data_IF_178524470969
#
_entry.id   IF_178524470969
#
_cell.length_a   1.000
_cell.length_b   1.000
_cell.length_c   1.000
_cell.angle_alpha   90.00
_cell.angle_beta   90.00
_cell.angle_gamma   90.00
#
_symmetry.space_group_name_H-M   'P 1'
#
loop_
_entity.id
_entity.type
_entity.pdbx_description
1 polymer ?
#
# COMPACT_ATOMS: atom_id res chain seq x y z
N UNK A 1 -18.06 -21.71 -16.73
CA UNK A 1 -19.38 -21.02 -16.17
C UNK A 1 -20.82 -20.73 -17.14
N UNK A 2 -21.78 -21.19 -16.55
CA UNK A 2 -23.17 -20.56 -17.34
C UNK A 2 -23.65 -19.08 -17.20
N UNK A 3 -24.50 -18.90 -18.24
CA UNK A 3 -24.78 -17.95 -18.50
C UNK A 3 -25.19 -16.88 -17.35
N UNK A 4 -25.79 -17.35 -16.51
CA UNK A 4 -26.77 -17.12 -15.25
C UNK A 4 -25.45 -16.66 -14.49
N UNK A 5 -24.14 -17.37 -14.63
CA UNK A 5 -23.00 -17.29 -13.34
C UNK A 5 -21.94 -16.44 -13.74
N UNK A 6 -22.32 -15.83 -15.07
CA UNK A 6 -21.40 -14.86 -15.48
C UNK A 6 -22.00 -13.49 -16.00
N UNK A 7 -23.25 -12.90 -16.44
CA UNK A 7 -23.81 -12.16 -15.91
C UNK A 7 -24.19 -11.46 -14.12
N UNK A 8 -23.78 -12.20 -13.35
CA UNK A 8 -24.18 -12.37 -11.99
C UNK A 8 -22.56 -11.26 -11.40
N UNK A 9 -21.38 -12.06 -12.01
CA UNK A 9 -20.62 -11.90 -12.13
C UNK A 9 -19.98 -10.66 -12.72
N UNK A 10 -20.15 -9.83 -13.74
CA UNK A 10 -20.09 -9.22 -14.70
C UNK A 10 -20.82 -7.81 -13.84
N UNK A 11 -22.46 -8.06 -13.27
CA UNK A 11 -22.68 -6.98 -12.65
C UNK A 11 -22.17 -6.70 -11.33
N UNK A 12 -21.50 -7.92 -10.47
CA UNK A 12 -20.49 -7.39 -9.32
C UNK A 12 -19.44 -6.76 -9.58
N UNK A 13 -18.93 -7.10 -10.60
CA UNK A 13 -17.80 -6.14 -10.87
C UNK A 13 -18.20 -5.15 -11.19
N UNK A 14 -19.30 -4.86 -12.05
CA UNK A 14 -19.15 -3.45 -12.38
C UNK A 14 -19.79 -2.39 -11.18
N UNK A 15 -20.67 -3.14 -10.31
CA UNK A 15 -21.04 -2.53 -8.96
C UNK A 15 -19.24 -2.44 -7.90
N UNK A 16 -18.40 -3.01 -7.94
CA UNK A 16 -17.65 -2.62 -7.53
C UNK A 16 -16.51 -1.53 -7.85
N UNK A 17 -16.29 -1.63 -9.13
CA UNK A 17 -15.43 -0.37 -9.98
C UNK A 17 -16.52 0.99 -9.51
N UNK A 18 -17.56 0.77 -9.43
CA UNK A 18 -18.52 1.92 -9.66
C UNK A 18 -18.08 2.30 -7.82
N UNK A 19 -18.55 1.90 -7.09
CA UNK A 19 -18.55 2.05 -5.74
C UNK A 19 -16.71 2.68 -5.55
N UNK A 20 -15.65 1.91 -5.86
CA UNK A 20 -14.42 2.11 -6.02
C UNK A 20 -13.90 3.74 -6.78
N UNK A 21 -13.98 4.16 -8.07
CA UNK A 21 -14.53 5.13 -8.30
C UNK A 21 -15.13 6.60 -7.21
N UNK A 22 -16.24 5.98 -7.04
CA UNK A 22 -17.34 6.92 -5.95
C UNK A 22 -16.22 7.14 -4.99
N UNK A 23 -15.72 6.42 -4.23
CA UNK A 23 -14.88 6.39 -2.73
C UNK A 23 -13.68 7.37 -3.43
N UNK A 24 -13.05 7.17 -4.64
CA UNK A 24 -11.96 7.93 -4.49
C UNK A 24 -11.78 8.84 -4.64
N UNK A 25 -12.88 9.25 -5.76
CA UNK A 25 -13.58 11.06 -6.40
C UNK A 25 -13.82 11.43 -5.08
N UNK A 26 -14.49 10.96 -3.80
CA UNK A 26 -15.07 11.95 -2.97
C UNK A 26 -14.17 11.37 -1.65
N UNK A 27 -12.96 10.87 -1.38
CA UNK A 27 -12.37 10.78 -0.22
C UNK A 27 -12.15 11.83 0.75
N UNK A 28 -12.11 13.40 0.31
CA UNK A 28 -12.08 14.84 1.16
C UNK A 28 -13.92 15.37 1.41
N UNK A 29 -14.50 14.23 0.99
CA UNK A 29 -15.90 14.82 1.47
C UNK A 29 -17.01 13.76 2.63
N UNK A 30 -17.50 14.79 2.70
CA UNK A 30 -18.62 13.79 3.95
C UNK A 30 -19.50 12.69 3.56
N UNK A 31 -19.07 11.69 3.14
CA UNK A 31 -20.08 10.57 1.99
C UNK A 31 -20.21 9.87 3.56
N UNK A 32 -21.34 9.01 3.19
CA UNK A 32 -22.19 7.91 4.28
C UNK A 32 -21.62 6.24 2.99
N UNK A 33 -21.80 5.72 3.80
CA UNK A 33 -21.89 4.24 2.88
C UNK A 33 -23.44 3.99 2.04
N UNK A 34 -24.21 4.68 2.80
CA UNK A 34 -25.83 4.58 2.21
C UNK A 34 -25.71 5.44 0.66
N UNK A 35 -24.62 6.60 1.08
CA UNK A 35 -24.23 7.55 -0.38
C UNK A 35 -23.49 6.43 -1.65
N UNK A 36 -22.81 5.81 -0.84
CA UNK A 36 -21.84 5.01 -2.34
C UNK A 36 -23.19 3.62 -2.58
N UNK A 37 -23.44 3.71 -1.90
CA UNK A 37 -24.71 2.43 -2.12
C UNK A 37 -25.78 2.72 -3.08
N UNK A 38 -26.38 4.01 -2.67
CA UNK A 38 -27.10 4.61 -3.92
C UNK A 38 -26.39 5.10 -5.16
N UNK A 39 -24.87 5.52 -5.23
CA UNK A 39 -24.29 5.49 -6.48
C UNK A 39 -24.41 4.97 -7.25
N UNK A 40 -24.25 3.19 -6.58
CA UNK A 40 -23.95 1.93 -7.35
C UNK A 40 -25.55 1.25 -7.72
N UNK A 41 -26.42 2.63 -7.63
CA UNK A 41 -28.10 1.57 -7.59
C UNK A 41 -28.25 0.11 -6.56
N UNK A 42 -27.90 -0.61 -5.60
CA UNK A 42 -27.75 -1.05 -4.37
C UNK A 42 -28.01 -0.75 -3.27
N UNK A 43 -28.48 -2.25 -2.59
CA UNK A 43 -28.72 -2.20 -1.02
C UNK A 43 -27.25 -1.87 -0.21
N UNK A 44 -27.20 -0.86 0.43
CA UNK A 44 -26.31 -1.23 1.41
C UNK A 44 -25.39 -2.55 2.03
N UNK A 45 -26.45 -3.23 1.94
CA UNK A 45 -26.22 -5.23 2.47
C UNK A 45 -25.54 -5.62 1.44
N UNK A 46 -25.76 -5.43 -0.18
CA UNK A 46 -25.34 -5.81 -0.69
C UNK A 46 -24.13 -5.40 -0.83
N UNK A 47 -23.89 -4.04 -0.99
CA UNK A 47 -22.61 -3.53 -1.48
C UNK A 47 -21.63 -4.04 -0.14
N UNK A 48 -21.74 -4.00 1.12
CA UNK A 48 -20.69 -4.60 1.97
C UNK A 48 -20.80 -6.16 1.69
N UNK A 49 -21.54 -7.03 1.25
CA UNK A 49 -21.16 -8.07 1.29
C UNK A 49 -20.11 -8.49 0.16
N UNK A 50 -20.45 -7.66 -1.20
CA UNK A 50 -19.79 -7.55 -2.36
C UNK A 50 -18.13 -6.88 -1.58
N UNK A 51 -18.30 -6.22 -1.44
CA UNK A 51 -17.10 -5.83 -0.81
C UNK A 51 -15.96 -6.37 0.05
N UNK A 52 -16.47 -7.14 0.74
CA UNK A 52 -15.96 -7.90 1.78
C UNK A 52 -15.60 -9.53 1.07
N UNK A 53 -16.27 -9.60 -0.13
CA UNK A 53 -16.16 -10.89 -0.88
C UNK A 53 -15.16 -10.30 -1.57
N UNK A 54 -14.52 -9.30 -2.46
CA UNK A 54 -13.85 -8.81 -3.22
C UNK A 54 -12.36 -8.77 -2.70
N UNK A 55 -12.62 -7.95 -1.25
CA UNK A 55 -11.10 -7.37 -0.89
C UNK A 55 -10.72 -8.31 0.18
N UNK A 56 -11.76 -8.86 1.34
CA UNK A 56 -11.36 -9.35 2.59
C UNK A 56 -11.23 -8.50 3.65
N UNK A 57 -11.87 -7.20 3.77
CA UNK A 57 -11.90 -6.21 4.31
C UNK A 57 -13.17 -5.18 4.20
N UNK A 58 -13.18 -4.85 5.74
CA UNK A 58 -14.50 -3.79 5.06
C UNK A 58 -14.65 -2.88 4.33
N UNK A 59 -15.54 -2.26 4.00
CA UNK A 59 -15.81 -1.02 3.08
C UNK A 59 -15.14 -0.04 4.19
N UNK A 60 -15.82 0.23 5.23
CA UNK A 60 -15.20 1.36 6.33
C UNK A 60 -13.63 1.49 6.36
N UNK A 61 -13.22 -0.10 6.61
CA UNK A 61 -11.75 0.00 6.70
C UNK A 61 -10.98 0.55 5.84
N UNK A 62 -11.44 0.42 4.49
CA UNK A 62 -10.45 0.73 3.18
C UNK A 62 -10.88 2.26 2.97
N UNK A 63 -11.97 2.88 3.54
CA UNK A 63 -12.15 4.70 3.93
C UNK A 63 -11.59 5.16 4.09
N UNK A 64 -11.08 4.52 5.63
CA UNK A 64 -10.65 4.91 6.40
C UNK A 64 -9.19 4.99 6.72
N UNK A 65 -8.42 3.63 5.88
CA UNK A 65 -7.06 3.71 5.57
C UNK A 65 -6.92 4.53 4.23
N UNK A 66 -7.54 4.74 3.25
CA UNK A 66 -7.31 5.74 2.26
C UNK A 66 -7.33 7.23 2.27
N UNK A 67 -8.58 7.08 3.30
CA UNK A 67 -8.41 8.79 3.98
C UNK A 67 -7.24 9.31 5.01
N UNK A 68 -6.80 8.07 6.13
CA UNK A 68 -5.53 8.39 6.98
C UNK A 68 -4.29 8.29 5.61
N UNK A 69 -4.34 8.00 4.81
CA UNK A 69 -2.42 7.86 3.99
C UNK A 69 -2.73 9.19 3.04
N UNK A 70 -3.96 9.17 2.54
CA UNK A 70 -3.78 11.41 2.00
C UNK A 70 -3.45 12.20 3.12
N UNK A 71 -4.65 12.10 4.00
CA UNK A 71 -3.75 13.09 5.35
C UNK A 71 -2.43 12.85 5.46
N UNK A 72 -1.38 11.66 5.26
CA UNK A 72 -0.29 11.39 5.63
C UNK A 72 0.71 11.95 4.58
N UNK A 73 0.16 11.93 3.46
CA UNK A 73 0.62 13.09 2.29
C UNK A 73 0.59 14.30 2.82
N UNK A 74 -0.51 14.79 3.01
CA UNK A 74 -1.32 15.98 2.85
C UNK A 74 0.13 17.11 4.12
N UNK A 75 0.04 16.08 4.91
CA UNK A 75 0.85 16.64 6.68
C UNK A 75 2.36 16.47 6.14
N UNK A 76 3.11 15.88 5.07
CA UNK A 76 4.05 16.27 4.22
C UNK A 76 4.32 17.81 3.51
N UNK A 77 3.11 17.39 2.56
CA UNK A 77 3.53 18.55 1.12
C UNK A 77 3.39 19.95 1.73
N UNK A 78 2.67 20.04 2.55
CA UNK A 78 1.87 21.14 3.12
C UNK A 78 2.40 21.49 4.98
N UNK A 79 2.51 22.95 4.77
CA UNK A 79 2.51 23.51 6.01
C UNK A 79 1.28 23.58 6.64
N UNK A 80 0.24 22.54 6.31
CA UNK A 80 -1.04 22.14 7.34
C UNK A 80 -0.88 22.03 9.11
N UNK A 81 -1.53 22.31 9.39
CA UNK A 81 -1.45 21.60 11.16
C UNK A 81 -2.28 20.49 10.79
N UNK A 82 -2.18 19.73 11.93
CA UNK A 82 -2.54 18.22 12.12
C UNK A 82 -4.25 18.99 12.07
N UNK A 83 -4.85 19.42 12.70
CA UNK A 83 -6.33 19.90 12.83
C UNK A 83 -7.09 19.88 11.41
N UNK A 84 -6.44 20.93 10.48
CA UNK A 84 -6.83 20.99 9.38
C UNK A 84 -6.35 19.77 8.10
N UNK A 85 -5.87 18.80 8.42
CA UNK A 85 -5.97 18.04 7.65
C UNK A 85 -6.99 16.76 8.45
N UNK A 86 -6.96 17.02 9.58
CA UNK A 86 -7.97 16.03 10.05
C UNK A 86 -9.34 16.22 9.50
N UNK A 87 -9.78 17.75 9.89
CA UNK A 87 -11.24 18.48 8.83
C UNK A 87 -11.13 18.18 7.60
N UNK A 88 -10.03 17.98 6.60
CA UNK A 88 -10.11 18.06 5.25
C UNK A 88 -10.30 16.31 4.84
N UNK A 89 -10.53 15.52 5.42
CA UNK A 89 -11.02 14.18 5.81
C UNK A 89 -11.56 13.47 6.41
N UNK A 90 -12.63 14.88 6.88
CA UNK A 90 -14.01 14.90 7.75
C UNK A 90 -13.72 14.32 8.81
N UNK A 91 -12.45 14.00 9.83
CA UNK A 91 -12.62 14.05 10.95
C UNK A 91 -12.82 15.30 11.76
N UNK A 92 -13.99 15.46 12.84
CA UNK A 92 -14.73 16.17 13.00
C UNK A 92 -14.05 16.17 14.89
N UNK A 93 -13.01 16.31 14.99
CA UNK A 93 -12.47 15.77 16.28
C UNK A 93 -10.63 15.54 15.49
N UNK A 94 -9.69 16.48 16.81
CA UNK A 94 -8.44 15.67 16.91
C UNK A 94 -7.97 14.59 17.40
N UNK A 95 -8.72 14.28 18.27
CA UNK A 95 -8.72 13.14 19.06
C UNK A 95 -8.84 11.58 18.52
N UNK A 96 -10.47 11.54 17.55
CA UNK A 96 -10.66 10.68 16.57
C UNK A 96 -9.41 10.38 15.68
N UNK A 97 -9.01 11.83 14.89
CA UNK A 97 -8.00 11.46 14.02
C UNK A 97 -6.93 10.55 14.48
N UNK A 98 -6.71 11.20 16.03
CA UNK A 98 -4.49 11.14 16.45
C UNK A 98 -5.11 9.73 16.54
N UNK A 99 -6.55 8.78 16.93
CA UNK A 99 -6.82 7.87 17.51
C UNK A 99 -6.61 6.76 16.01
N UNK A 100 -7.34 7.29 14.94
CA UNK A 100 -7.60 6.62 13.73
C UNK A 100 -5.97 6.39 13.11
N UNK A 101 -5.63 7.26 12.90
CA UNK A 101 -3.98 7.77 12.33
C UNK A 101 -2.90 6.56 13.16
N UNK A 102 -2.77 6.97 14.48
CA UNK A 102 -2.25 6.12 14.88
C UNK A 102 -2.22 4.38 15.00
N UNK A 103 -3.60 4.00 14.81
CA UNK A 103 -3.60 3.05 14.67
C UNK A 103 -3.30 2.56 13.37
N UNK A 104 -3.25 3.19 11.75
CA UNK A 104 -2.88 2.93 10.65
C UNK A 104 -1.76 3.07 10.58
N UNK A 105 -0.61 4.36 11.26
CA UNK A 105 0.58 4.71 11.25
C UNK A 105 1.72 4.24 12.15
N UNK A 106 1.23 3.45 13.06
CA UNK A 106 1.60 3.23 14.40
C UNK A 106 2.20 4.94 15.33
N UNK A 107 2.22 5.64 14.78
CA UNK A 107 2.73 7.25 15.42
C UNK A 107 2.04 8.03 14.97
N UNK A 108 1.64 9.20 16.42
CA UNK A 108 0.41 10.69 16.31
C UNK A 108 1.14 11.09 14.84
N UNK A 109 -0.32 11.77 14.41
CA UNK A 109 -0.04 12.62 13.58
C UNK A 109 1.48 13.75 13.64
N UNK A 110 1.33 14.30 14.71
CA UNK A 110 2.53 15.48 15.04
C UNK A 110 3.75 14.91 15.01
N UNK A 111 3.70 13.21 15.02
CA UNK A 111 5.48 12.82 15.50
C UNK A 111 5.66 12.60 13.69
N UNK A 112 4.59 11.99 12.74
CA UNK A 112 4.20 11.60 11.52
C UNK A 112 5.06 13.30 11.20
N UNK A 113 4.37 14.02 11.17
CA UNK A 113 4.53 15.13 10.63
C UNK A 113 6.85 15.57 10.75
N UNK A 114 6.96 15.24 11.56
CA UNK A 114 8.67 15.53 12.01
C UNK A 114 9.56 14.22 11.55
N UNK A 115 8.81 13.45 11.53
CA UNK A 115 9.77 12.00 11.40
C UNK A 115 9.73 11.23 10.12
N UNK A 116 8.59 11.61 9.80
CA UNK A 116 8.52 10.80 8.20
C UNK A 116 9.01 11.20 7.19
N UNK A 117 9.54 10.16 6.20
CA UNK A 117 10.88 11.18 5.10
C UNK A 117 9.84 10.69 3.81
N UNK A 118 9.84 11.89 2.68
CA UNK A 118 9.11 11.66 1.59
C UNK A 118 7.84 11.40 1.37
N UNK A 119 7.28 11.03 0.36
CA UNK A 119 5.48 10.44 0.17
C UNK A 119 5.72 9.46 0.77
N UNK A 120 3.95 9.24 1.08
CA UNK A 120 3.73 8.28 1.90
C UNK A 120 2.72 6.91 1.39
N UNK A 121 2.70 6.39 0.57
CA UNK A 121 2.01 5.25 0.10
C UNK A 121 1.75 4.41 0.58
N UNK A 122 1.41 3.89 1.89
CA UNK A 122 1.46 2.85 2.81
C UNK A 122 -0.12 1.82 2.14
N UNK A 123 -1.49 2.78 1.78
CA UNK A 123 -2.47 2.28 1.24
C UNK A 123 -2.96 2.79 0.08
N UNK A 124 -2.03 2.19 -1.03
CA UNK A 124 -2.86 3.02 -2.73
C UNK A 124 -4.04 2.99 -2.47
N UNK A 125 -4.79 3.10 -3.71
CA UNK A 125 -6.20 2.99 -4.40
C UNK A 125 -6.02 1.54 -4.70
N UNK A 126 -7.25 0.49 -4.77
CA UNK A 126 -7.12 -0.50 -5.36
C UNK A 126 -7.50 -0.52 -7.04
N UNK A 127 -6.51 -1.95 -7.28
CA UNK A 127 -6.96 -2.10 -8.68
C UNK A 127 -7.96 -2.31 -9.48
N UNK A 128 -9.01 -1.86 -9.69
CA UNK A 128 -10.41 -2.49 -10.44
C UNK A 128 -10.12 -3.78 -11.38
N UNK A 129 -8.83 -3.80 -11.74
CA UNK A 129 -8.74 -5.30 -12.84
C UNK A 129 -8.72 -6.22 -12.38
N UNK A 130 -7.73 -6.26 -11.02
CA UNK A 130 -7.60 -7.30 -10.00
C UNK A 130 -8.58 -8.16 -9.27
N UNK A 131 -10.19 -7.01 -9.79
CA UNK A 131 -11.10 -8.38 -8.80
C UNK A 131 -11.98 -9.00 -10.40
N UNK A 132 -11.45 -8.76 -11.71
CA UNK A 132 -12.14 -9.33 -13.00
C UNK A 132 -11.58 -10.80 -12.95
N UNK A 133 -10.77 -11.14 -12.85
CA UNK A 133 -10.21 -12.19 -12.93
C UNK A 133 -9.89 -12.91 -12.19
N UNK A 134 -10.45 -12.93 -10.68
CA UNK A 134 -11.03 -13.91 -9.61
C UNK A 134 -10.21 -15.77 -9.72
N UNK A 135 -9.05 -15.27 -8.69
CA UNK A 135 -7.77 -16.10 -8.77
C UNK A 135 -7.15 -16.70 -10.26
N UNK A 136 -6.09 -15.72 -10.30
CA UNK A 136 -4.72 -16.14 -10.92
C UNK A 136 -3.58 -15.27 -10.42
N UNK A 137 -2.82 -15.15 -9.39
CA UNK A 137 -1.68 -14.93 -9.15
C UNK A 137 -0.81 -13.66 -9.15
N UNK A 138 -1.13 -13.03 -10.51
CA UNK A 138 -0.37 -12.15 -11.48
C UNK A 138 -0.84 -10.50 -11.85
N UNK A 139 -2.18 -10.22 -11.03
CA UNK A 139 -2.15 -9.21 -11.38
C UNK A 139 -2.33 -8.46 -9.94
N UNK A 140 -1.50 -6.67 -9.91
CA UNK A 140 -1.37 -6.27 -8.92
C UNK A 140 -2.71 -5.45 -7.85
N UNK A 141 -2.90 -5.63 -6.90
CA UNK A 141 -4.00 -5.27 -6.11
C UNK A 141 -4.37 -4.02 -6.07
N UNK A 142 -3.06 -3.06 -6.34
CA UNK A 142 -3.02 -1.49 -6.17
C UNK A 142 -2.93 -0.76 -7.40
N UNK A 143 -3.31 0.29 -7.72
CA UNK A 143 -3.41 1.19 -8.39
C UNK A 143 -1.93 1.84 -8.39
N UNK A 144 -0.98 1.42 -9.16
CA UNK A 144 0.50 2.07 -9.32
C UNK A 144 0.80 2.85 -10.30
N UNK A 145 -0.33 3.74 -11.06
CA UNK A 145 -0.05 4.59 -12.43
C UNK A 145 0.82 5.61 -11.62
N UNK A 146 0.23 6.53 -10.56
CA UNK A 146 1.18 7.64 -10.09
C UNK A 146 2.54 7.65 -9.89
N UNK A 147 2.77 6.13 -9.53
CA UNK A 147 4.17 5.68 -9.48
C UNK A 147 4.99 5.54 -10.53
N UNK A 148 4.03 4.79 -11.51
CA UNK A 148 4.93 4.36 -13.20
C UNK A 148 5.41 5.93 -13.46
N UNK A 149 4.42 6.86 -13.71
CA UNK A 149 4.67 7.76 -14.03
C UNK A 149 5.86 8.29 -13.48
N UNK A 150 6.08 8.65 -11.72
CA UNK A 150 7.18 9.12 -11.79
C UNK A 150 8.68 7.95 -12.23
N UNK A 151 8.37 7.17 -12.06
CA UNK A 151 9.55 5.95 -12.63
C UNK A 151 10.49 6.77 -14.30
N UNK A 152 9.29 6.83 -14.83
CA UNK A 152 9.52 7.00 -16.34
C UNK A 152 10.72 8.36 -16.18
N UNK A 153 10.70 9.13 -15.50
CA UNK A 153 11.42 10.31 -15.40
C UNK A 153 12.89 9.98 -14.64
N UNK A 154 12.92 8.64 -13.82
CA UNK A 154 14.42 8.14 -13.28
C UNK A 154 14.86 7.25 -13.66
N UNK A 155 14.86 7.95 -15.28
CA UNK A 155 15.73 6.96 -16.04
C UNK A 155 17.22 6.45 -15.33
N UNK A 156 18.13 5.68 -15.91
CA UNK A 156 19.43 5.26 -15.19
C UNK A 156 19.38 5.28 -13.74
N UNK A 157 18.62 5.06 -13.17
CA UNK A 157 18.62 5.41 -11.47
C UNK A 157 18.03 3.67 -11.17
N UNK A 158 18.42 3.78 -9.65
CA UNK A 158 17.84 2.52 -9.11
C UNK A 158 16.49 2.68 -8.50
N UNK A 159 15.54 1.06 -8.76
CA UNK A 159 14.35 1.35 -7.74
C UNK A 159 14.26 0.00 -6.14
N UNK A 160 14.76 0.09 -5.83
CA UNK A 160 14.74 -1.23 -4.59
C UNK A 160 12.96 -1.52 -4.48
N UNK A 161 13.36 -2.44 -4.47
CA UNK A 161 11.73 -3.67 -4.18
C UNK A 161 12.02 -4.45 -2.89
N UNK A 162 11.24 -4.63 -2.13
CA UNK A 162 10.94 -5.58 -0.53
C UNK A 162 9.51 -6.46 -1.09
N UNK A 163 9.74 -6.87 -0.19
CA UNK A 163 8.77 -8.73 -0.17
C UNK A 163 9.03 -8.90 1.31
N UNK A 164 7.59 -8.89 2.10
CA UNK A 164 7.99 -9.53 3.21
C UNK A 164 7.84 -11.13 3.13
N UNK A 165 8.93 -11.66 4.18
CA UNK A 165 9.22 -13.29 4.41
C UNK A 165 7.62 -13.68 4.96
N UNK A 166 6.74 -14.93 4.29
CA UNK A 166 5.96 -15.46 4.61
C UNK A 166 5.18 -14.68 5.62
N UNK A 167 4.60 -13.46 5.00
CA UNK A 167 2.96 -12.70 5.36
C UNK A 167 1.81 -13.54 5.73
N UNK A 168 1.65 -14.26 4.73
CA UNK A 168 0.68 -15.26 4.71
C UNK A 168 0.82 -16.21 5.93
N UNK A 169 1.99 -16.89 6.41
CA UNK A 169 1.99 -17.72 7.61
C UNK A 169 1.80 -17.04 8.89
N UNK A 170 2.28 -15.31 8.86
CA UNK A 170 2.17 -14.47 9.95
C UNK A 170 0.46 -14.40 10.25
N UNK A 171 -0.36 -14.23 9.08
CA UNK A 171 -1.72 -13.92 9.43
C UNK A 171 -2.48 -15.30 9.70
N UNK A 172 -1.59 -16.36 9.02
CA UNK A 172 -2.62 -17.63 9.64
C UNK A 172 -2.25 -18.07 10.83
N UNK A 173 -1.22 -18.22 11.43
CA UNK A 173 -0.65 -18.60 12.82
C UNK A 173 -0.63 -17.16 13.63
N UNK A 174 -0.76 -16.25 13.67
CA UNK A 174 -0.61 -14.63 14.69
C UNK A 174 -2.35 -14.13 14.28
N UNK A 175 -2.62 -14.19 13.38
CA UNK A 175 -3.93 -13.51 12.73
C UNK A 175 -3.47 -12.04 12.23
N UNK A 176 -4.77 -11.68 11.37
CA UNK A 176 -4.67 -10.59 10.48
C UNK A 176 -4.20 -9.43 11.15
N UNK A 177 -3.81 -8.79 12.52
CA UNK A 177 -3.58 -7.87 13.00
C UNK A 177 -2.03 -8.06 13.15
N UNK A 178 -2.38 -9.11 13.61
CA UNK A 178 -0.13 -9.42 13.51
C UNK A 178 0.07 -9.39 11.43
N UNK A 179 -0.45 -9.20 10.72
CA UNK A 179 0.05 -9.23 9.44
C UNK A 179 0.04 -7.76 8.85
N UNK A 180 -0.92 -6.88 9.53
CA UNK A 180 -0.88 -5.86 9.67
C UNK A 180 -0.26 -4.83 10.27
N UNK A 181 0.25 -5.65 11.32
CA UNK A 181 1.41 -5.10 12.26
C UNK A 181 3.13 -4.95 11.30
N UNK A 182 2.96 -6.37 10.91
CA UNK A 182 4.28 -6.58 9.81
C UNK A 182 4.13 -5.56 8.56
N UNK A 183 3.53 -5.74 7.96
CA UNK A 183 3.61 -4.55 7.04
C UNK A 183 3.91 -3.02 7.13
N UNK A 184 3.04 -2.50 8.53
CA UNK A 184 3.16 -1.31 9.12
C UNK A 184 4.79 -0.84 9.25
N UNK A 185 5.25 -2.24 9.88
CA UNK A 185 6.51 -2.46 10.48
C UNK A 185 7.42 -2.44 8.75
N UNK A 186 7.51 -2.97 8.16
CA UNK A 186 8.66 -3.41 6.67
C UNK A 186 8.15 -1.99 6.36
N UNK A 187 6.85 -1.18 6.10
CA UNK A 187 7.05 0.18 5.04
C UNK A 187 8.02 1.39 6.40
N UNK A 188 7.74 1.27 7.71
CA UNK A 188 8.37 1.71 8.96
C UNK A 188 10.02 1.90 8.52
N UNK A 189 10.49 0.18 8.26
CA UNK A 189 12.01 0.13 7.99
C UNK A 189 12.09 0.91 6.83
N UNK A 190 11.96 0.61 5.62
CA UNK A 190 11.61 1.40 4.54
C UNK A 190 12.13 2.83 4.53
N UNK A 191 10.94 3.61 5.41
CA UNK A 191 10.89 4.63 5.24
C UNK A 191 12.40 5.61 6.27
N UNK A 192 12.55 4.66 7.11
CA UNK A 192 13.58 5.47 7.44
C UNK A 192 15.02 5.24 7.59
N UNK A 193 15.21 4.16 6.37
CA UNK A 193 16.86 4.06 5.64
C UNK A 193 16.15 5.04 4.66
N UNK A 194 15.43 5.53 4.29
CA UNK A 194 15.22 6.45 3.00
C UNK A 194 15.75 8.06 3.21
N UNK A 195 16.09 9.13 2.60
CA UNK A 195 16.29 10.40 2.29
C UNK A 195 15.08 11.02 1.90
N UNK A 196 15.12 12.55 2.04
CA UNK A 196 13.65 13.26 2.43
C UNK A 196 13.20 13.27 0.82
N UNK A 197 14.41 13.21 -0.31
CA UNK A 197 13.28 13.27 -1.37
C UNK A 197 13.58 12.01 -2.02
N UNK A 198 13.29 10.82 -1.58
CA UNK A 198 13.06 9.31 -2.05
C UNK A 198 11.80 8.84 -1.39
N UNK A 199 10.84 8.39 -2.68
CA UNK A 199 9.56 8.48 -2.49
C UNK A 199 9.54 6.44 -2.21
N UNK A 200 8.47 6.36 -1.39
CA UNK A 200 8.68 4.72 -0.40
C UNK A 200 7.04 5.01 -0.90
N UNK A 201 6.61 3.21 -1.23
CA UNK A 201 5.48 3.53 -1.07
C UNK A 201 5.27 1.96 -1.37
N UNK A 202 3.99 1.26 -0.89
CA UNK A 202 2.88 -0.20 -1.03
C UNK A 202 2.94 -0.44 -2.29
N UNK A 203 3.30 -1.65 -2.80
CA UNK A 203 2.53 -2.00 -4.22
C UNK A 203 1.71 -2.79 -4.21
N UNK A 204 1.60 -3.88 -2.77
CA UNK A 204 1.37 -5.38 -3.26
C UNK A 204 0.96 -4.92 -1.46
N UNK A 205 0.24 -6.26 -1.33
CA UNK A 205 0.18 -7.25 -0.10
C UNK A 205 1.22 -7.15 0.90
N UNK A 206 2.34 -7.48 0.33
CA UNK A 206 3.22 -7.46 1.11
C UNK A 206 4.83 -6.67 0.07
N UNK A 207 4.07 -6.57 -1.39
CA UNK A 207 5.35 -5.90 -2.15
C UNK A 207 5.59 -4.42 -1.61
N UNK A 208 6.60 -3.71 -1.76
CA UNK A 208 6.89 -2.74 -1.54
C UNK A 208 8.03 -2.33 -2.34
N UNK A 209 8.46 -0.68 -2.38
CA UNK A 209 9.61 0.09 -3.21
C UNK A 209 9.76 0.94 -2.86
N UNK A 210 10.93 1.39 -2.84
CA UNK A 210 11.79 2.93 -2.67
C UNK A 210 12.54 3.35 -3.87
N UNK A 211 12.33 4.19 -4.58
CA UNK A 211 12.73 5.45 -5.79
C UNK A 211 13.89 5.69 -5.22
N UNK A 212 15.06 5.49 -5.36
CA UNK A 212 16.05 6.26 -4.96
C UNK A 212 16.95 7.12 -5.69
N UNK A 213 16.48 7.55 -6.79
CA UNK A 213 16.87 9.02 -7.46
C UNK A 213 18.64 8.20 -7.72
N UNK A 214 19.11 7.23 -7.23
CA UNK A 214 20.66 6.94 -7.26
C UNK A 214 20.81 5.77 -8.30
N UNK A 215 21.77 6.46 -9.66
CA UNK A 215 22.60 5.41 -10.69
C UNK A 215 23.42 4.93 -10.16
N UNK A 216 23.61 4.78 -8.71
CA UNK A 216 25.31 4.17 -7.56
C UNK A 216 24.45 2.97 -7.05
N UNK A 217 25.00 1.72 -7.74
CA UNK A 217 24.94 0.27 -6.60
C UNK A 217 25.28 0.43 -5.42
N UNK A 218 26.43 0.92 -4.90
CA UNK A 218 27.24 1.12 -3.82
C UNK A 218 25.91 1.71 -2.55
N UNK A 219 25.84 3.09 -3.27
CA UNK A 219 24.47 3.68 -2.50
C UNK A 219 23.32 2.88 -2.05
N UNK A 220 23.13 2.43 -3.08
CA UNK A 220 21.38 1.58 -3.62
C UNK A 220 21.54 0.31 -2.41
N UNK A 221 23.06 -0.21 -2.41
CA UNK A 221 23.10 -2.01 -1.29
C UNK A 221 23.29 -0.63 0.03
N UNK A 222 23.86 -0.21 0.15
CA UNK A 222 23.72 1.03 1.84
C UNK A 222 22.21 0.80 1.85
N UNK A 223 21.62 1.41 1.05
CA UNK A 223 19.89 1.41 1.48
C UNK A 223 19.25 0.60 1.90
N UNK A 224 19.48 -0.72 1.12
CA UNK A 224 19.20 -1.96 1.50
C UNK A 224 19.46 -2.52 2.71
N UNK A 225 20.94 -2.46 2.85
CA UNK A 225 21.55 -3.15 4.14
C UNK A 225 20.85 -2.66 5.31
N UNK A 226 20.69 -1.22 5.08
CA UNK A 226 19.69 -0.39 6.55
C UNK A 226 18.83 -1.12 6.76
N UNK A 227 17.62 -1.27 5.62
CA UNK A 227 16.43 -2.22 5.67
C UNK A 227 16.57 -3.51 6.30
N UNK A 228 17.69 -4.33 6.01
CA UNK A 228 17.39 -5.84 6.24
C UNK A 228 18.33 -5.77 7.49
N UNK A 229 18.97 -5.12 7.80
CA UNK A 229 19.82 -4.95 9.33
C UNK A 229 18.84 -5.38 10.43
N UNK A 230 17.64 -5.06 10.07
CA UNK A 230 16.56 -5.17 11.19
C UNK A 230 15.67 -6.76 11.13
N UNK A 231 15.84 -7.53 10.09
CA UNK A 231 15.28 -9.22 9.86
C UNK A 231 15.64 -9.80 10.87
N UNK A 232 14.54 -9.89 11.09
CA UNK A 232 14.15 -11.13 12.36
C UNK A 232 13.67 -10.55 13.95
N UNK A 233 14.08 -8.93 14.29
CA UNK A 233 13.75 -8.45 15.09
C UNK A 233 11.53 -8.50 15.69
N UNK A 234 11.66 -8.55 16.45
CA UNK A 234 10.15 -8.32 17.12
C UNK A 234 9.99 -7.54 17.27
N UNK A 235 8.28 -7.52 16.45
CA UNK A 235 7.30 -6.15 17.04
C UNK A 235 6.45 -6.41 18.13
N UNK A 236 6.05 -5.45 19.07
CA UNK A 236 4.69 -6.15 20.31
C UNK A 236 3.62 -5.94 19.11
N UNK A 237 2.30 -6.14 19.02
CA UNK A 237 1.34 -6.24 18.83
C UNK A 237 0.34 -6.62 19.73
N UNK A 238 -1.04 -6.29 19.44
CA UNK A 238 -2.11 -6.81 20.56
C UNK A 238 -2.50 -8.17 21.15
N UNK A 239 -2.10 -9.25 20.41
CA UNK A 239 -1.90 -10.70 20.48
C UNK A 239 -0.24 -11.09 21.04
N UNK A 240 0.66 -10.54 21.00
CA UNK A 240 1.84 -10.54 21.24
C UNK A 240 3.62 -9.88 20.34
N UNK A 241 3.98 -10.98 20.35
CA UNK A 241 5.16 -10.03 19.08
C UNK A 241 5.36 -10.79 17.88
N UNK A 242 5.19 -10.27 16.42
CA UNK A 242 5.39 -10.52 15.39
C UNK A 242 7.22 -10.50 14.94
N UNK A 243 7.74 -11.65 14.39
CA UNK A 243 9.01 -10.96 13.97
C UNK A 243 8.93 -10.87 12.44
N UNK A 244 9.55 -9.91 11.95
CA UNK A 244 9.49 -8.94 10.52
C UNK A 244 10.58 -9.42 10.25
N UNK A 245 10.41 -10.14 9.00
CA UNK A 245 12.06 -9.93 7.88
C UNK A 245 11.35 -9.94 6.29
N UNK A 246 12.39 -9.07 5.77
CA UNK A 246 12.05 -8.55 4.22
C UNK A 246 12.78 -9.18 3.68
N UNK A 247 12.72 -9.23 2.18
CA UNK A 247 13.64 -9.19 1.05
C UNK A 247 14.00 -8.07 0.30
N UNK A 248 14.91 -8.04 -0.58
CA UNK A 248 15.76 -6.93 -1.33
C UNK A 248 16.02 -7.43 -2.11
N UNK A 249 15.52 -6.47 -3.29
CA UNK A 249 16.15 -6.29 -4.97
C UNK A 249 16.45 -4.95 -5.69
N UNK A 250 17.01 -5.05 -6.35
CA UNK A 250 17.19 -3.71 -7.10
C UNK A 250 16.81 -3.35 -8.49
N UNK A 251 16.36 -3.06 -9.15
CA UNK A 251 16.13 -2.82 -10.50
C UNK A 251 16.45 -1.48 -10.89
N UNK A 252 17.43 -1.04 -12.40
CA UNK A 252 17.93 -0.44 -12.76
C UNK A 252 17.06 -0.11 -13.77
N UNK A 253 16.10 1.53 -13.79
CA UNK A 253 15.14 1.63 -14.52
C UNK A 253 15.79 2.08 -16.05
N UNK A 254 15.44 1.39 -17.41
CA UNK A 254 15.55 1.67 -18.85
C UNK A 254 15.14 3.22 -19.07
N UNK A 255 15.33 3.37 -20.16
CA UNK A 255 14.76 4.79 -21.35
C UNK A 255 13.01 4.56 -21.37
N UNK A 256 13.11 3.10 -21.72
CA UNK A 256 11.83 2.83 -22.79
C UNK A 256 10.86 2.02 -21.62
N UNK A 257 10.45 2.48 -20.22
CA UNK A 257 9.73 1.83 -19.11
C UNK A 257 8.38 1.45 -19.37
N UNK A 258 7.94 -0.07 -19.81
CA UNK A 258 6.73 -0.44 -20.52
C UNK A 258 6.65 -0.97 -18.68
N UNK A 259 5.06 -1.14 -18.35
CA UNK A 259 4.41 -1.38 -17.28
C UNK A 259 4.56 -3.19 -16.96
N UNK A 260 4.23 -3.60 -18.03
CA UNK A 260 4.89 -5.27 -18.30
C UNK A 260 6.25 -5.55 -17.88
N UNK A 261 6.68 -4.78 -18.45
CA UNK A 261 8.57 -4.89 -17.93
C UNK A 261 8.56 -4.61 -16.41
N UNK A 262 8.80 -3.51 -15.90
CA UNK A 262 8.66 -3.25 -14.85
C UNK A 262 8.16 -4.32 -13.91
N UNK A 263 7.04 -5.02 -14.03
CA UNK A 263 6.28 -6.28 -13.45
C UNK A 263 7.16 -7.39 -13.97
N UNK A 264 7.96 -7.66 -14.71
CA UNK A 264 8.33 -8.99 -14.70
C UNK A 264 9.75 -8.20 -14.53
N UNK A 265 10.60 -7.48 -14.48
CA UNK A 265 11.65 -7.25 -13.60
C UNK A 265 11.91 -7.64 -12.08
N UNK A 266 10.55 -6.89 -11.85
CA UNK A 266 10.01 -6.89 -10.10
C UNK A 266 10.28 -8.56 -9.80
N UNK A 267 9.18 -8.90 -10.44
CA UNK A 267 9.19 -10.74 -9.74
C UNK A 267 10.13 -11.28 -10.01
N UNK A 268 11.11 -11.29 -11.33
CA UNK A 268 12.31 -11.81 -11.62
C UNK A 268 13.07 -11.73 -10.53
N UNK A 269 13.17 -10.13 -10.29
CA UNK A 269 13.94 -9.60 -8.83
C UNK A 269 13.69 -10.46 -7.37
N UNK A 270 12.66 -10.48 -7.31
CA UNK A 270 12.25 -11.09 -6.00
C UNK A 270 12.96 -12.42 -5.46
N UNK A 271 12.16 -13.51 -7.31
CA UNK A 271 12.42 -14.63 -7.42
C UNK A 271 14.13 -15.03 -6.63
N UNK A 272 15.05 -14.42 -7.28
CA UNK A 272 16.44 -14.53 -7.38
C UNK A 272 16.98 -14.21 -6.06
N UNK A 273 16.46 -12.76 -5.49
CA UNK A 273 16.57 -12.44 -4.10
C UNK A 273 15.75 -13.42 -3.01
N UNK A 274 14.74 -14.07 -3.24
CA UNK A 274 14.61 -15.38 -2.31
C UNK A 274 15.01 -16.48 -2.57
N UNK A 275 15.85 -16.70 -3.63
CA UNK A 275 16.67 -18.23 -4.00
C UNK A 275 18.39 -17.60 -3.40
N UNK A 276 18.63 -16.66 -3.35
CA UNK A 276 20.22 -16.37 -3.15
C UNK A 276 19.82 -15.89 -1.19
N UNK A 277 19.24 -15.31 -1.21
CA UNK A 277 19.35 -14.77 0.06
C UNK A 277 19.73 -13.44 0.15
N UNK A 278 20.47 -12.75 -0.99
CA UNK A 278 20.84 -11.78 -0.86
C UNK A 278 20.43 -10.72 -1.89
N UNK A 279 20.59 -9.52 -1.69
CA UNK A 279 20.36 -8.09 -2.58
C UNK A 279 20.89 -8.54 -4.10
N UNK A 280 19.77 -8.87 -4.99
CA UNK A 280 19.77 -9.09 -6.02
C UNK A 280 19.92 -7.87 -6.98
N UNK A 281 20.61 -7.35 -8.27
CA UNK A 281 20.31 -6.55 -9.30
C UNK A 281 19.89 -6.58 -10.54
N UNK A 282 18.59 -6.38 -11.44
CA UNK A 282 18.71 -6.72 -12.49
C UNK A 282 18.63 -5.20 -13.27
#
# INVERSE_FOLDING_TARGET
>A
MTAESKESFEHGFTTFVTALDYIESHLCEDISQEDIAAACFVSLSSLQKMWRYCTHFSLKDYISKRKLTLAGRLLQSEEVSVLDAAMRFGYNSHEVFTRAFKKVWGISPSKFKKQWKGDCGLYPPLNPEYIERNDLMRVKKYDISEFYDYLRTQTGTFVLCFDIQNLMVINHDLGSEAGDKAILEAFRRINEAAEDNMICLRLGGDEFAMITESSDPDVVTVLAEKVLSQNGAEVPYSGGKVSVSVRCGAIRIGEHLKYSVLCNDFNAVMEKARTTGKIEFI
#
